data_IF_349188188543
#
_entry.id   IF_349188188543
#
_cell.length_a   1.000
_cell.length_b   1.000
_cell.length_c   1.000
_cell.angle_alpha   90.00
_cell.angle_beta   90.00
_cell.angle_gamma   90.00
#
_symmetry.space_group_name_H-M   'P 1'
#
loop_
_entity.id
_entity.type
_entity.pdbx_description
1 polymer ?
#
# COMPACT_ATOMS: atom_id res chain seq x y z
N UNK A 1 8.12 -12.16 1.82
CA UNK A 1 6.38 -12.43 2.14
C UNK A 1 5.99 -12.78 1.14
N UNK A 2 5.17 -13.64 1.20
CA UNK A 2 4.21 -14.15 -0.29
C UNK A 2 3.15 -13.60 -0.22
N UNK A 3 3.23 -13.31 -1.68
CA UNK A 3 1.83 -12.46 -2.55
C UNK A 3 1.20 -13.83 -2.77
N UNK A 4 -0.22 -13.00 -1.91
CA UNK A 4 -1.40 -13.63 -2.69
C UNK A 4 -2.18 -13.30 -3.86
N UNK A 5 -1.84 -12.03 -4.20
CA UNK A 5 -2.77 -11.71 -5.31
C UNK A 5 -2.31 -10.18 -5.69
N UNK A 6 -2.17 -9.70 -6.69
CA UNK A 6 -1.97 -8.68 -7.88
C UNK A 6 -3.15 -7.82 -8.77
N UNK A 7 -3.89 -6.86 -8.53
CA UNK A 7 -4.08 -5.89 -9.86
C UNK A 7 -3.23 -4.88 -9.97
N UNK A 8 -2.97 -4.76 -11.35
CA UNK A 8 -2.19 -3.75 -12.05
C UNK A 8 -3.20 -2.52 -12.86
N UNK A 9 -3.33 -1.14 -12.20
CA UNK A 9 -3.99 -0.22 -12.46
C UNK A 9 -3.03 0.51 -13.52
N UNK A 10 -3.52 1.28 -15.00
CA UNK A 10 -3.54 2.05 -15.66
C UNK A 10 -3.41 3.71 -15.02
N UNK A 11 -2.67 4.67 -15.26
CA UNK A 11 -2.54 6.30 -14.66
C UNK A 11 -4.26 7.09 -14.56
N UNK A 12 -4.61 6.73 -13.35
CA UNK A 12 -6.27 7.73 -13.40
C UNK A 12 -5.98 7.80 -12.15
N UNK A 13 -6.10 8.87 -11.07
CA UNK A 13 -6.35 9.31 -9.75
C UNK A 13 -8.04 9.18 -9.18
N UNK A 14 -8.53 9.76 -10.14
CA UNK A 14 -10.15 9.71 -9.78
C UNK A 14 -10.69 8.59 -10.66
N UNK A 15 -10.48 7.85 -10.86
CA UNK A 15 -11.11 6.47 -11.55
C UNK A 15 -10.54 5.54 -10.08
N UNK A 16 -9.34 5.61 -10.36
CA UNK A 16 -8.79 4.71 -9.19
C UNK A 16 -9.69 4.46 -8.51
N UNK A 17 -10.25 5.14 -7.12
CA UNK A 17 -10.68 5.31 -5.97
C UNK A 17 -12.20 5.08 -6.14
N UNK A 18 -12.73 5.00 -7.65
CA UNK A 18 -14.54 4.81 -7.33
C UNK A 18 -14.18 3.34 -8.19
N UNK A 19 -12.99 2.74 -8.78
CA UNK A 19 -13.14 1.33 -9.24
C UNK A 19 -12.34 0.73 -8.30
N UNK A 20 -12.06 0.98 -6.96
CA UNK A 20 -11.49 0.34 -6.17
C UNK A 20 -12.62 0.05 -5.00
N UNK A 21 -13.64 0.50 -5.17
CA UNK A 21 -14.83 0.70 -4.32
C UNK A 21 -14.75 -1.23 -3.69
N UNK A 22 -15.62 -1.84 -4.81
CA UNK A 22 -14.78 -3.31 -4.40
C UNK A 22 -14.08 -3.95 -3.71
N UNK A 23 -12.69 -3.60 -3.82
CA UNK A 23 -11.23 -3.88 -3.20
C UNK A 23 -11.63 -3.74 -1.77
N UNK A 24 -12.25 -2.18 -1.50
CA UNK A 24 -12.30 -1.89 -0.13
C UNK A 24 -13.28 -2.53 0.85
N UNK A 25 -14.25 -3.09 0.03
CA UNK A 25 -15.56 -3.79 0.75
C UNK A 25 -15.05 -5.42 1.33
N UNK A 26 -13.86 -5.65 -0.12
CA UNK A 26 -13.36 -7.20 0.29
C UNK A 26 -12.34 -6.95 1.41
N UNK A 27 -11.46 -6.20 1.32
CA UNK A 27 -10.62 -6.15 2.37
C UNK A 27 -11.32 -6.08 3.90
N UNK A 28 -12.15 -5.19 4.44
CA UNK A 28 -13.14 -5.31 5.21
C UNK A 28 -14.14 -6.54 5.26
N UNK A 29 -14.44 -7.20 4.57
CA UNK A 29 -15.38 -8.16 5.36
C UNK A 29 -14.55 -9.69 4.87
N UNK A 30 -13.60 -9.86 3.86
CA UNK A 30 -13.19 -11.21 3.78
C UNK A 30 -11.82 -11.30 3.95
N UNK A 31 -10.91 -10.06 4.14
CA UNK A 31 -9.66 -10.49 4.67
C UNK A 31 -8.87 -10.45 6.09
N UNK A 32 -8.63 -11.58 6.75
CA UNK A 32 -8.29 -11.80 8.20
C UNK A 32 -7.42 -10.55 8.61
N UNK A 33 -7.99 -10.55 9.77
CA UNK A 33 -6.57 -9.52 10.23
C UNK A 33 -5.02 -10.61 10.27
N UNK A 34 -4.27 -9.06 10.20
CA UNK A 34 -2.84 -9.59 10.21
C UNK A 34 -2.86 -9.60 8.55
N UNK A 35 -3.57 -9.27 7.37
CA UNK A 35 -2.87 -9.34 6.08
C UNK A 35 -3.70 -8.04 5.86
N UNK A 36 -2.74 -7.57 4.29
CA UNK A 36 -2.67 -5.64 3.98
C UNK A 36 -2.55 -5.57 2.53
N UNK A 37 -3.20 -4.53 2.25
CA UNK A 37 -3.02 -4.69 0.54
C UNK A 37 -1.46 -3.81 0.35
N UNK A 38 -0.44 -4.23 -1.10
CA UNK A 38 0.31 -3.44 -0.71
C UNK A 38 -0.17 -1.90 -2.35
N UNK A 39 -0.40 -0.59 -2.01
CA UNK A 39 -0.56 -0.25 -3.30
C UNK A 39 0.44 0.97 -3.97
N UNK A 40 0.59 1.47 -4.72
CA UNK A 40 1.15 2.47 -5.50
C UNK A 40 0.73 3.61 -4.10
N UNK A 41 1.74 4.73 -4.19
CA UNK A 41 1.67 6.18 -3.61
C UNK A 41 0.60 7.13 -3.98
N UNK A 42 0.19 7.15 -5.09
CA UNK A 42 -1.08 7.67 -6.13
C UNK A 42 -2.50 7.18 -5.18
N UNK A 43 -2.43 5.74 -4.62
CA UNK A 43 -3.80 4.94 -4.32
C UNK A 43 -4.61 5.27 -2.94
N UNK A 44 -5.55 5.75 -3.18
CA UNK A 44 -6.58 6.65 -1.96
C UNK A 44 -6.03 5.27 -0.86
N UNK A 45 -5.45 5.58 0.14
CA UNK A 45 -5.52 4.98 1.64
C UNK A 45 -7.23 4.86 1.91
N UNK A 46 -8.22 5.55 1.31
CA UNK A 46 -9.28 4.87 1.85
C UNK A 46 -10.36 5.44 3.24
N UNK A 47 -11.29 5.24 3.52
CA UNK A 47 -12.03 6.16 4.50
C UNK A 47 -11.13 5.79 5.94
N UNK A 48 -11.01 5.89 7.15
CA UNK A 48 -10.40 5.84 8.43
C UNK A 48 -10.85 4.21 8.86
N UNK A 49 -11.22 3.34 8.15
CA UNK A 49 -11.98 2.39 8.37
C UNK A 49 -10.90 1.25 7.70
N UNK A 50 -10.07 1.71 6.13
CA UNK A 50 -9.26 1.20 6.34
C UNK A 50 -7.80 1.16 6.59
N UNK A 51 -7.96 1.67 7.67
CA UNK A 51 -6.44 2.43 8.45
C UNK A 51 -5.61 0.43 9.21
N UNK A 52 -4.80 0.36 8.33
CA UNK A 52 -3.34 -0.69 7.83
C UNK A 52 -4.33 -1.78 7.77
N UNK A 53 -5.11 -1.30 6.38
CA UNK A 53 -5.60 -2.59 5.80
C UNK A 53 -4.95 -1.96 4.15
N UNK A 54 -4.11 -0.98 3.97
CA UNK A 54 -3.76 -0.79 2.85
C UNK A 54 -2.18 -0.26 3.23
N UNK A 55 -1.52 -0.28 2.82
CA UNK A 55 0.22 0.14 2.89
C UNK A 55 0.48 0.85 1.68
N UNK A 56 0.58 2.00 1.31
CA UNK A 56 1.59 2.63 0.73
C UNK A 56 2.81 2.99 0.83
N UNK A 57 3.92 3.02 -0.38
CA UNK A 57 5.16 4.12 0.30
C UNK A 57 4.86 5.34 0.62
N UNK A 58 5.48 5.61 1.36
CA UNK A 58 5.65 7.30 1.68
C UNK A 58 5.60 8.04 0.27
N UNK A 59 4.95 9.25 0.52
CA UNK A 59 4.96 9.89 -0.91
C UNK A 59 5.92 11.06 -0.80
N UNK A 60 6.53 11.69 -1.57
CA UNK A 60 7.27 12.74 -1.70
C UNK A 60 6.96 13.92 -0.53
N UNK A 61 7.74 14.02 0.59
CA UNK A 61 7.20 15.70 1.18
C UNK A 61 6.49 14.94 2.63
N UNK A 62 6.17 13.61 2.70
CA UNK A 62 5.41 13.07 4.13
C UNK A 62 6.32 13.05 5.40
N UNK A 63 5.66 14.02 6.33
CA UNK A 63 6.70 14.56 7.42
C UNK A 63 7.20 13.33 8.12
N UNK A 64 8.37 13.07 8.22
CA UNK A 64 8.80 12.26 9.37
C UNK A 64 9.00 12.56 10.27
N UNK A 65 8.99 12.05 11.52
CA UNK A 65 9.49 12.25 12.84
C UNK A 65 11.18 12.90 12.95
N UNK A 66 11.47 13.81 13.94
CA UNK A 66 12.92 13.68 13.73
C UNK A 66 13.68 12.77 14.93
N UNK A 67 13.46 11.78 15.01
CA UNK A 67 13.94 10.89 16.25
C UNK A 67 14.47 10.00 14.98
N UNK A 68 15.56 9.63 15.05
CA UNK A 68 16.41 9.05 14.46
C UNK A 68 16.12 7.40 14.56
N UNK A 69 15.76 6.91 15.40
CA UNK A 69 14.84 5.60 15.56
C UNK A 69 13.72 5.00 14.64
N UNK A 70 13.24 6.19 15.16
CA UNK A 70 12.05 6.19 13.98
C UNK A 70 12.11 6.52 13.12
N UNK A 71 13.02 7.42 12.36
CA UNK A 71 13.23 7.44 11.17
C UNK A 71 14.07 6.36 10.18
N UNK A 72 14.75 5.86 10.86
CA UNK A 72 15.12 4.14 10.40
C UNK A 72 14.42 3.23 10.31
N UNK A 73 13.18 3.17 10.97
CA UNK A 73 11.62 2.36 11.00
C UNK A 73 11.15 2.49 10.29
N UNK A 74 10.72 3.76 10.08
CA UNK A 74 9.72 4.20 8.64
C UNK A 74 10.56 3.80 7.67
N UNK A 75 12.03 4.49 7.41
CA UNK A 75 12.42 4.00 6.04
C UNK A 75 12.93 3.13 5.88
N UNK A 76 12.93 1.66 6.83
CA UNK A 76 13.35 0.26 7.05
C UNK A 76 11.93 -0.11 6.01
N UNK A 77 10.95 0.26 6.66
CA UNK A 77 9.36 -0.25 6.09
C UNK A 77 9.36 0.39 4.72
N UNK A 78 9.08 1.86 4.37
CA UNK A 78 9.13 1.89 3.35
C UNK A 78 10.02 1.27 2.25
N UNK A 79 11.12 1.26 2.06
CA UNK A 79 12.41 0.37 0.84
C UNK A 79 11.36 -1.35 1.24
N UNK A 80 10.85 -1.99 2.25
CA UNK A 80 10.34 -3.09 2.07
C UNK A 80 9.04 -2.97 1.18
N UNK A 81 8.22 -1.95 1.16
CA UNK A 81 7.19 -1.56 0.34
C UNK A 81 7.31 -1.72 -1.02
N UNK A 82 8.26 -0.88 -1.18
CA UNK A 82 9.45 -0.90 -2.44
C UNK A 82 9.57 -2.07 -3.49
N UNK A 83 10.48 -2.64 -2.56
CA UNK A 83 11.12 -4.40 -2.91
C UNK A 83 9.44 -4.89 -3.30
N UNK A 84 8.23 -4.81 -2.18
CA UNK A 84 7.86 -5.60 -2.98
C UNK A 84 6.77 -5.51 -3.71
N UNK A 85 6.55 -4.15 -4.02
CA UNK A 85 6.00 -3.55 -5.46
C UNK A 85 7.00 -3.51 -7.28
N UNK A 86 8.04 -3.79 -6.51
CA UNK A 86 9.24 -3.87 -7.61
C UNK A 86 8.75 -5.48 -8.01
N UNK A 87 9.25 -6.37 -6.98
CA UNK A 87 8.77 -7.76 -7.39
C UNK A 87 7.71 -7.79 -8.01
N UNK A 88 6.18 -7.19 -8.17
CA UNK A 88 4.96 -7.45 -8.84
C UNK A 88 4.83 -7.26 -10.11
N UNK A 89 5.64 -5.47 -10.07
CA UNK A 89 5.32 -4.71 -10.84
C UNK A 89 6.57 -5.82 -12.82
N UNK A 90 7.79 -6.25 -12.05
CA UNK A 90 8.66 -6.53 -13.12
C UNK A 90 8.84 -7.99 -13.07
N UNK A 91 8.35 -8.53 -12.15
CA UNK A 91 8.67 -10.39 -11.80
C UNK A 91 9.79 -10.84 -10.87
N UNK A 92 9.94 -11.56 -9.94
CA UNK A 92 10.99 -12.31 -9.77
C UNK A 92 11.23 -13.12 -10.58
N UNK A 93 12.45 -12.85 -11.49
CA UNK A 93 13.24 -13.61 -11.84
C UNK A 93 13.54 -14.74 -11.30
#
# INVERSE_FOLDING_TARGET
>A
GTIIDCVLNAPGSWHDAHTAQPIFHHLLTHVPEGFYVISDTAFPRGPVSMRGKIHAPMKGGERIPADLVQQEQIMRRNCELLSFRQTVEWGMH
#
